data_IF_611316522643
#
_entry.id   IF_611316522643
#
_cell.length_a   1.000
_cell.length_b   1.000
_cell.length_c   1.000
_cell.angle_alpha   90.00
_cell.angle_beta   90.00
_cell.angle_gamma   90.00
#
_symmetry.space_group_name_H-M   'P 1'
#
loop_
_entity.id
_entity.type
_entity.pdbx_description
1 polymer ?
#
# COMPACT_ATOMS: atom_id res chain seq x y z
N UNK A 1 -17.07 16.68 15.57
CA UNK A 1 -16.39 15.20 14.95
C UNK A 1 -16.00 15.63 13.61
N UNK A 2 -14.25 15.95 13.69
CA UNK A 2 -13.42 16.22 12.54
C UNK A 2 -13.44 15.17 11.92
N UNK A 3 -13.80 14.90 10.51
CA UNK A 3 -13.68 13.90 9.80
C UNK A 3 -12.28 14.03 9.34
N UNK A 4 -11.19 13.03 9.40
CA UNK A 4 -10.11 12.88 9.18
C UNK A 4 -9.62 11.51 8.04
N UNK A 5 -9.18 12.23 6.99
CA UNK A 5 -8.85 11.16 5.93
C UNK A 5 -7.60 10.81 6.29
N UNK A 6 -7.57 8.98 6.01
CA UNK A 6 -6.43 8.01 5.82
C UNK A 6 -6.09 7.56 4.74
N UNK A 7 -4.88 7.58 4.56
CA UNK A 7 -4.89 6.60 3.09
C UNK A 7 -4.37 4.91 3.60
N UNK A 8 -4.64 4.10 2.77
CA UNK A 8 -4.89 3.03 3.53
C UNK A 8 -3.18 2.12 2.70
N UNK A 9 -2.38 1.74 3.78
CA UNK A 9 -1.16 0.56 2.92
C UNK A 9 -1.28 -0.28 3.50
N UNK A 10 -1.23 -1.36 2.74
CA UNK A 10 -1.43 -3.24 3.58
C UNK A 10 0.38 -3.16 2.89
N UNK A 11 1.05 -2.32 2.67
CA UNK A 11 2.57 -2.95 2.45
C UNK A 11 3.27 -1.84 3.62
N UNK A 12 2.56 -1.28 4.39
CA UNK A 12 2.85 -0.57 5.17
C UNK A 12 2.93 -0.92 6.84
N UNK A 13 3.62 -0.62 7.55
CA UNK A 13 3.70 -1.50 9.34
C UNK A 13 2.77 -0.23 10.06
N UNK A 14 3.45 0.99 9.87
CA UNK A 14 2.90 2.46 10.86
C UNK A 14 1.52 2.99 10.17
N UNK A 15 0.60 3.38 10.80
CA UNK A 15 -0.22 4.72 11.05
C UNK A 15 0.50 5.89 11.90
N UNK A 16 0.69 7.06 10.91
CA UNK A 16 0.66 8.14 11.24
C UNK A 16 -0.20 9.31 11.08
N UNK A 17 0.10 10.43 11.47
CA UNK A 17 -1.33 11.64 11.45
C UNK A 17 -0.12 12.95 10.86
N UNK A 18 -0.06 13.27 10.10
CA UNK A 18 0.35 14.56 9.94
C UNK A 18 -0.04 16.35 10.72
N UNK A 19 0.68 16.63 11.23
CA UNK A 19 0.19 17.77 12.46
C UNK A 19 -0.07 18.61 11.23
N UNK A 20 -1.53 19.23 10.89
CA UNK A 20 -2.11 20.52 10.54
C UNK A 20 -2.48 21.03 11.44
N UNK A 21 -1.63 22.19 11.21
CA UNK A 21 -2.03 22.90 12.72
C UNK A 21 -3.08 23.65 12.73
N UNK A 22 -3.98 22.99 12.96
CA UNK A 22 -5.29 24.12 13.75
C UNK A 22 -5.36 24.39 15.17
N UNK A 23 -4.60 25.36 15.40
CA UNK A 23 -5.34 26.06 16.35
C UNK A 23 -6.29 26.12 17.51
N UNK A 24 -6.10 25.81 18.65
CA UNK A 24 -7.50 25.78 19.22
C UNK A 24 -7.91 25.18 19.82
N UNK A 25 -8.14 23.85 20.37
CA UNK A 25 -8.82 23.66 21.37
C UNK A 25 -8.33 22.75 22.67
N UNK A 26 -8.11 22.90 23.82
CA UNK A 26 -7.37 22.31 25.14
C UNK A 26 -7.47 20.59 25.22
N UNK A 27 -6.75 20.13 25.68
CA UNK A 27 -6.07 19.14 26.68
C UNK A 27 -5.28 18.00 26.51
N UNK A 28 -4.50 18.29 27.54
CA UNK A 28 -4.20 17.50 28.75
C UNK A 28 -3.77 15.83 28.79
N UNK A 29 -2.39 15.74 28.92
CA UNK A 29 -1.52 14.71 29.57
C UNK A 29 -1.69 13.21 28.90
N UNK A 30 -0.15 12.27 28.96
CA UNK A 30 0.07 11.47 29.75
C UNK A 30 -0.37 9.54 28.91
N UNK A 31 0.36 8.67 28.68
CA UNK A 31 1.57 8.11 28.97
C UNK A 31 1.62 6.86 28.55
N UNK A 32 2.31 6.17 27.96
CA UNK A 32 2.87 4.45 28.17
C UNK A 32 3.98 4.29 28.34
N UNK A 33 3.95 3.45 29.18
CA UNK A 33 5.78 2.61 29.28
C UNK A 33 6.09 2.06 28.74
N UNK A 34 7.26 1.63 27.90
CA UNK A 34 8.78 2.08 28.49
C UNK A 34 9.70 3.35 27.65
N UNK A 35 8.76 4.38 27.60
CA UNK A 35 9.70 5.53 27.23
C UNK A 35 9.45 6.25 28.90
N UNK A 36 10.50 6.92 29.94
CA UNK A 36 10.20 7.33 31.03
C UNK A 36 8.80 8.33 30.97
N UNK A 37 8.17 7.84 31.85
CA UNK A 37 6.94 8.73 32.31
C UNK A 37 7.08 10.29 32.85
N UNK A 38 7.19 11.01 32.15
CA UNK A 38 7.17 12.81 32.85
C UNK A 38 6.02 13.07 31.48
N UNK A 39 5.24 13.65 32.23
CA UNK A 39 4.25 14.75 31.88
C UNK A 39 4.22 16.20 30.98
N UNK A 40 5.53 15.99 30.33
CA UNK A 40 6.37 17.13 30.20
C UNK A 40 5.83 17.53 28.62
N UNK A 41 5.19 18.31 28.67
CA UNK A 41 4.93 19.28 27.77
C UNK A 41 6.44 19.74 27.23
N UNK A 42 7.73 19.39 26.38
CA UNK A 42 8.74 19.77 26.48
C UNK A 42 8.99 20.06 24.63
N UNK A 43 8.75 21.22 24.38
CA UNK A 43 9.10 22.41 23.10
C UNK A 43 10.79 21.86 23.24
N UNK A 44 11.29 21.06 22.07
CA UNK A 44 12.63 20.62 21.71
C UNK A 44 12.95 21.89 20.37
N UNK A 45 14.09 22.67 21.04
CA UNK A 45 14.46 23.54 20.04
C UNK A 45 15.50 22.40 18.94
N UNK A 46 15.50 22.61 17.72
CA UNK A 46 16.29 21.79 17.06
C UNK A 46 17.54 22.55 17.04
N UNK A 47 18.53 21.58 17.41
CA UNK A 47 20.35 21.90 16.75
C UNK A 47 20.32 21.09 15.96
N UNK A 48 21.00 21.22 14.87
CA UNK A 48 21.55 20.15 14.03
C UNK A 48 23.30 19.74 13.91
N UNK A 49 23.12 18.22 13.93
CA UNK A 49 24.38 18.46 13.20
C UNK A 49 24.46 16.90 12.58
N UNK A 50 25.36 16.89 11.24
CA UNK A 50 24.76 15.69 10.28
C UNK A 50 25.95 14.84 10.65
N UNK A 51 25.54 13.61 10.61
CA UNK A 51 26.53 12.24 9.96
C UNK A 51 25.94 10.80 10.92
N UNK A 52 25.14 10.58 10.04
CA UNK A 52 24.76 9.34 9.77
C UNK A 52 24.69 8.17 8.57
N UNK A 53 25.41 7.22 7.93
CA UNK A 53 25.27 6.47 6.73
C UNK A 53 24.15 5.77 7.13
N UNK A 54 22.80 5.72 6.53
CA UNK A 54 21.80 5.08 6.49
C UNK A 54 22.09 3.33 5.87
N UNK A 55 21.58 2.21 5.78
CA UNK A 55 21.66 1.12 5.16
C UNK A 55 20.16 1.15 5.46
N UNK A 56 19.68 0.44 4.18
CA UNK A 56 18.07 0.05 4.22
C UNK A 56 17.68 -0.62 4.99
N UNK A 57 16.76 -0.52 6.40
CA UNK A 57 15.65 -1.74 6.59
C UNK A 57 14.66 -1.14 7.29
N UNK A 58 13.93 -2.03 6.69
CA UNK A 58 12.30 -1.38 7.15
C UNK A 58 11.63 -1.51 8.66
N UNK A 59 13.11 -1.17 9.54
CA UNK A 59 12.75 -1.52 11.18
C UNK A 59 12.53 -0.04 11.30
N UNK A 60 11.90 0.77 12.25
CA UNK A 60 11.57 1.74 13.20
C UNK A 60 12.52 1.61 14.05
N UNK A 61 13.95 2.53 13.47
CA UNK A 61 15.48 2.33 14.76
C UNK A 61 15.53 3.46 15.62
N UNK A 62 15.20 3.35 16.77
CA UNK A 62 15.06 4.32 17.93
C UNK A 62 16.51 4.27 18.13
N UNK A 63 16.63 5.87 17.61
CA UNK A 63 17.77 6.57 17.92
C UNK A 63 17.82 7.45 19.20
N UNK A 64 18.69 6.87 20.03
CA UNK A 64 19.28 7.25 21.85
C UNK A 64 20.00 8.22 21.60
N UNK A 65 19.98 9.49 22.23
CA UNK A 65 19.27 10.08 23.35
C UNK A 65 19.85 11.39 23.44
N UNK A 66 18.69 12.71 23.62
CA UNK A 66 18.54 13.47 24.87
C UNK A 66 16.89 13.37 25.45
N UNK A 67 16.59 13.01 26.05
CA UNK A 67 15.53 13.18 26.69
C UNK A 67 13.72 12.79 26.65
N UNK A 68 13.27 11.81 26.23
CA UNK A 68 12.23 11.35 26.82
C UNK A 68 11.08 11.06 25.34
N UNK A 69 11.76 11.71 24.14
CA UNK A 69 11.18 11.19 22.75
C UNK A 69 11.48 9.93 22.27
N UNK A 70 10.39 9.13 22.10
CA UNK A 70 10.72 8.09 21.03
C UNK A 70 10.16 8.22 19.25
N UNK A 71 11.76 8.10 18.67
CA UNK A 71 11.50 8.95 17.24
C UNK A 71 10.96 7.37 16.27
N UNK A 72 10.43 8.11 15.24
CA UNK A 72 10.33 6.98 14.19
C UNK A 72 10.85 7.17 12.76
N UNK A 73 11.17 6.83 11.90
CA UNK A 73 11.08 7.00 10.64
C UNK A 73 10.87 5.93 10.04
N UNK A 74 9.87 5.77 9.03
CA UNK A 74 9.52 5.05 7.85
C UNK A 74 9.54 6.03 6.49
N UNK A 75 10.57 4.13 5.53
CA UNK A 75 10.73 4.72 4.27
C UNK A 75 10.13 3.67 3.57
N UNK A 76 9.59 3.75 2.29
CA UNK A 76 8.85 3.25 1.30
C UNK A 76 9.32 2.77 0.23
N UNK A 77 9.09 2.06 -0.40
CA UNK A 77 10.19 1.65 -1.76
C UNK A 77 10.11 2.47 -3.14
N UNK A 78 8.90 3.42 -2.83
CA UNK A 78 9.67 4.57 -3.59
C UNK A 78 10.48 5.49 -3.40
N UNK A 79 10.80 5.78 -2.26
CA UNK A 79 12.31 6.23 -1.65
C UNK A 79 11.10 8.00 -0.45
N UNK A 80 9.94 7.73 -0.99
CA UNK A 80 9.16 8.08 -0.19
C UNK A 80 9.21 8.18 1.72
N UNK A 81 9.01 9.09 2.40
CA UNK A 81 9.29 8.90 4.18
C UNK A 81 8.52 9.84 4.83
N UNK A 82 8.64 9.38 6.21
CA UNK A 82 8.03 10.25 6.87
C UNK A 82 8.85 9.57 8.59
N UNK A 83 8.76 11.26 9.43
CA UNK A 83 9.78 10.53 10.08
C UNK A 83 9.09 11.69 11.08
N UNK A 84 9.43 11.83 12.70
CA UNK A 84 8.38 11.74 14.09
C UNK A 84 8.74 11.40 14.96
N UNK A 85 7.74 11.89 16.29
CA UNK A 85 7.74 11.11 17.28
C UNK A 85 6.54 9.94 17.06
N UNK A 86 6.51 8.81 18.11
CA UNK A 86 5.73 8.01 18.86
C UNK A 86 4.67 8.74 19.43
N UNK A 87 3.79 8.47 19.39
CA UNK A 87 2.00 8.49 20.53
C UNK A 87 1.59 7.35 20.78
N UNK A 88 0.62 7.68 21.79
CA UNK A 88 -0.30 6.72 22.00
C UNK A 88 -1.46 7.30 22.08
N UNK A 89 -2.65 7.43 21.76
CA UNK A 89 -4.21 7.77 21.63
C UNK A 89 -4.76 6.33 22.22
N UNK A 90 -6.38 6.76 22.06
CA UNK A 90 -7.54 6.06 21.56
C UNK A 90 -7.79 6.33 20.19
N UNK A 91 -7.88 5.07 19.68
CA UNK A 91 -8.24 5.03 17.95
C UNK A 91 -9.77 4.74 18.04
N UNK A 92 -10.73 5.65 17.70
CA UNK A 92 -12.06 4.88 17.41
C UNK A 92 -12.44 4.80 15.67
N UNK A 93 -12.51 3.69 15.26
CA UNK A 93 -12.92 3.38 14.34
C UNK A 93 -14.52 3.22 13.42
N UNK A 94 -15.53 3.16 14.76
CA UNK A 94 -16.78 3.18 14.69
C UNK A 94 -17.35 3.99 15.50
N UNK A 95 -18.33 4.48 15.99
CA UNK A 95 -18.99 4.99 17.57
C UNK A 95 -18.97 3.53 18.85
N UNK A 96 -19.04 2.37 18.35
CA UNK A 96 -19.20 1.01 19.12
C UNK A 96 -17.96 0.30 18.99
N UNK A 97 -16.81 1.15 18.51
CA UNK A 97 -15.53 0.47 17.64
C UNK A 97 -14.15 1.09 17.98
N UNK A 98 -13.51 1.10 19.07
CA UNK A 98 -12.63 1.27 19.65
C UNK A 98 -10.98 0.22 20.14
N UNK A 99 -10.09 1.03 19.88
CA UNK A 99 -8.64 0.43 19.77
C UNK A 99 -7.83 1.25 21.06
N UNK A 100 -8.35 1.30 22.29
CA UNK A 100 -7.63 2.29 23.33
C UNK A 100 -6.20 1.75 22.87
N UNK A 101 -5.16 2.47 24.06
CA UNK A 101 -3.81 2.55 23.93
C UNK A 101 -3.23 2.29 22.61
N UNK A 102 -3.58 2.85 21.71
CA UNK A 102 -3.02 2.60 20.28
C UNK A 102 -1.60 3.31 19.74
N UNK A 103 -0.65 2.90 19.32
CA UNK A 103 0.68 3.68 19.15
C UNK A 103 0.83 4.00 17.95
N UNK A 104 1.19 5.07 17.30
CA UNK A 104 1.27 5.71 15.90
C UNK A 104 2.51 7.01 16.12
N UNK A 105 2.36 7.17 14.78
CA UNK A 105 3.46 8.05 14.65
C UNK A 105 2.99 9.37 14.31
N UNK A 106 3.36 10.04 15.15
CA UNK A 106 3.04 12.05 15.02
C UNK A 106 4.21 12.61 13.96
N UNK A 107 3.61 12.71 12.58
CA UNK A 107 5.06 12.68 11.50
C UNK A 107 5.23 14.30 11.23
N UNK A 108 6.65 15.02 11.84
CA UNK A 108 6.66 16.08 11.43
C UNK A 108 7.54 16.49 10.06
N UNK A 109 8.42 15.19 9.63
CA UNK A 109 8.57 15.50 8.12
C UNK A 109 8.46 14.59 7.44
N UNK A 110 7.72 14.71 6.13
CA UNK A 110 6.86 13.72 5.18
C UNK A 110 7.14 14.29 4.00
N UNK A 111 8.28 13.61 3.28
CA UNK A 111 7.91 13.71 1.58
C UNK A 111 7.91 12.60 0.75
N UNK A 112 7.20 13.00 -0.12
CA UNK A 112 6.65 11.91 -1.02
C UNK A 112 5.28 12.79 -1.48
N UNK A 113 4.69 11.86 -2.12
CA UNK A 113 3.48 12.07 -3.24
C UNK A 113 2.16 11.13 -1.96
N UNK A 114 1.45 11.98 -1.02
CA UNK A 114 1.30 11.64 0.32
C UNK A 114 -0.27 12.13 -0.07
N UNK A 115 -0.50 13.28 -0.55
CA UNK A 115 -1.39 14.00 -1.04
C UNK A 115 -1.71 14.96 -0.09
N UNK A 116 -3.57 15.48 0.13
CA UNK A 116 -4.07 16.02 1.30
C UNK A 116 -4.67 15.19 2.62
N UNK A 117 -4.17 14.32 2.81
CA UNK A 117 -4.54 12.91 3.69
C UNK A 117 -4.06 13.91 5.02
N UNK A 118 -4.60 13.22 6.12
CA UNK A 118 -4.10 13.62 7.60
C UNK A 118 -3.12 12.69 8.05
N UNK A 119 -2.94 11.68 7.76
CA UNK A 119 -2.02 10.07 7.13
C UNK A 119 -1.92 9.18 6.77
N UNK A 120 -1.40 7.83 6.98
CA UNK A 120 -1.30 6.79 6.85
C UNK A 120 -1.54 5.68 7.59
N UNK A 121 -2.88 4.88 7.07
CA UNK A 121 -3.34 3.58 7.92
C UNK A 121 -2.49 2.45 7.46
N UNK A 122 -1.42 2.19 8.46
CA UNK A 122 -0.65 0.66 8.12
C UNK A 122 -1.20 -0.41 8.27
N UNK A 123 -1.41 -1.27 7.63
CA UNK A 123 -2.10 -2.22 7.99
C UNK A 123 -1.01 -3.97 7.84
N UNK A 124 -0.07 -3.64 7.34
CA UNK A 124 1.26 -4.24 7.06
C UNK A 124 1.47 -5.75 8.42
N UNK A 125 2.00 -6.65 8.75
CA UNK A 125 2.04 -7.33 9.70
C UNK A 125 3.66 -7.36 10.52
N UNK A 126 3.61 -5.93 10.90
CA UNK A 126 5.05 -5.23 11.57
C UNK A 126 3.85 -5.14 12.94
N UNK A 127 4.28 -4.89 14.31
CA UNK A 127 4.15 -4.77 15.27
C UNK A 127 3.38 -3.47 15.90
N UNK A 128 3.75 -2.45 14.87
CA UNK A 128 3.37 -1.13 15.35
C UNK A 128 2.28 -0.65 14.21
N UNK A 129 1.63 -1.93 13.25
CA UNK A 129 0.44 -1.85 12.77
C UNK A 129 -0.72 -1.97 13.19
N UNK A 130 -2.26 -1.14 12.72
CA UNK A 130 -3.57 -1.48 13.20
C UNK A 130 -3.67 -3.23 13.39
N UNK A 131 -3.63 -4.08 12.94
CA UNK A 131 -3.47 -5.49 12.44
C UNK A 131 -2.62 -5.59 13.93
N UNK A 132 -1.46 -5.53 13.93
CA UNK A 132 -1.12 -6.14 15.27
C UNK A 132 -1.41 -5.93 16.55
N UNK A 133 -1.48 -4.35 16.96
CA UNK A 133 -1.89 -4.00 17.49
C UNK A 133 -3.34 -4.17 18.55
N UNK A 134 -4.39 -4.85 17.40
CA UNK A 134 -5.52 -4.97 17.88
C UNK A 134 -5.77 -6.64 17.38
N UNK A 135 -4.77 -7.45 17.28
CA UNK A 135 -4.84 -8.68 17.12
C UNK A 135 -5.74 -9.39 18.14
N UNK A 136 -5.54 -9.26 19.18
CA UNK A 136 -6.38 -9.44 20.26
C UNK A 136 -8.05 -9.65 20.18
N UNK A 137 -8.69 -8.37 19.30
CA UNK A 137 -9.78 -7.95 19.71
C UNK A 137 -10.50 -8.92 17.92
N UNK A 138 -9.74 -8.56 16.45
CA UNK A 138 -9.85 -8.94 15.65
C UNK A 138 -9.55 -10.14 14.68
N UNK A 139 -8.86 -10.95 15.79
CA UNK A 139 -7.83 -11.98 15.60
C UNK A 139 -6.52 -11.90 14.09
N UNK A 140 -6.41 -10.34 13.91
CA UNK A 140 -5.05 -10.39 13.27
C UNK A 140 -5.43 -10.51 11.97
N UNK A 141 -6.78 -10.65 11.42
CA UNK A 141 -7.43 -10.34 10.12
C UNK A 141 -7.90 -9.07 9.91
N UNK A 142 -8.44 -8.80 8.61
CA UNK A 142 -8.83 -7.59 8.01
C UNK A 142 -9.16 -8.21 6.18
N UNK A 143 -10.11 -7.30 5.65
CA UNK A 143 -10.78 -7.44 3.86
C UNK A 143 -11.28 -6.23 4.05
N UNK A 144 -10.77 -5.40 3.12
CA UNK A 144 -11.12 -4.18 2.09
C UNK A 144 -11.85 -4.48 0.58
N UNK A 145 -12.37 -3.83 0.52
CA UNK A 145 -12.98 -3.51 -0.86
C UNK A 145 -12.74 -1.87 -1.34
N UNK A 146 -11.82 -2.00 -1.98
CA UNK A 146 -11.28 -0.63 -2.48
C UNK A 146 -12.39 -0.27 -3.85
N UNK A 147 -12.73 0.89 -3.57
CA UNK A 147 -13.45 1.25 -5.18
C UNK A 147 -12.49 1.86 -6.06
N UNK A 148 -13.14 1.40 -7.40
CA UNK A 148 -12.24 2.20 -8.68
C UNK A 148 -12.32 3.69 -8.55
N UNK A 149 -13.08 4.14 -7.96
CA UNK A 149 -12.98 5.49 -7.80
C UNK A 149 -12.99 6.08 -6.85
N UNK A 150 -12.65 7.43 -6.64
CA UNK A 150 -12.51 7.76 -5.29
C UNK A 150 -13.62 8.72 -5.22
N UNK A 151 -14.81 8.93 -5.92
CA UNK A 151 -16.32 9.01 -5.80
C UNK A 151 -16.73 7.96 -5.20
N UNK A 152 -16.38 6.80 -5.10
CA UNK A 152 -17.58 5.83 -5.01
C UNK A 152 -16.98 5.23 -3.37
N UNK A 153 -17.30 4.49 -2.59
CA UNK A 153 -17.40 4.17 -0.98
C UNK A 153 -16.83 2.53 -1.30
N UNK A 154 -15.60 2.58 -0.36
CA UNK A 154 -15.56 1.01 -0.63
C UNK A 154 -15.79 0.49 1.16
N UNK A 155 -15.01 -0.32 1.51
CA UNK A 155 -14.71 -1.07 2.70
C UNK A 155 -13.55 -1.85 3.07
N UNK A 156 -13.40 -1.06 4.69
CA UNK A 156 -12.23 -2.03 5.54
C UNK A 156 -12.95 -2.91 6.56
N UNK A 157 -12.85 -3.93 6.88
CA UNK A 157 -13.35 -4.55 7.28
C UNK A 157 -12.24 -5.40 8.63
N UNK A 158 -12.17 -5.29 10.09
CA UNK A 158 -10.73 -5.91 11.03
C UNK A 158 -12.24 -6.89 11.16
N UNK A 159 -11.41 -8.20 11.72
CA UNK A 159 -12.03 -9.54 12.50
C UNK A 159 -12.21 -10.06 11.15
N UNK A 160 -12.53 -11.37 11.54
CA UNK A 160 -12.97 -12.75 10.75
C UNK A 160 -14.58 -12.29 10.23
N UNK A 161 -14.64 -11.62 9.18
CA UNK A 161 -15.75 -11.43 8.86
C UNK A 161 -16.81 -12.66 8.09
N UNK A 162 -17.93 -13.01 7.69
CA UNK A 162 -18.29 -13.98 6.99
C UNK A 162 -17.61 -14.25 6.07
N UNK A 163 -17.28 -15.02 5.56
CA UNK A 163 -16.08 -15.27 4.02
C UNK A 163 -17.33 -15.91 3.21
N UNK A 164 -17.40 -14.86 2.03
CA UNK A 164 -18.25 -15.28 1.30
C UNK A 164 -18.06 -17.12 0.43
N UNK A 165 -18.99 -18.05 0.52
CA UNK A 165 -18.61 -19.22 -0.24
C UNK A 165 -17.95 -19.39 -1.73
N UNK A 166 -18.07 -18.21 -2.29
CA UNK A 166 -17.15 -17.75 -3.29
C UNK A 166 -15.56 -17.32 -3.33
N UNK A 167 -15.25 -17.32 -2.05
CA UNK A 167 -13.74 -16.61 -1.78
C UNK A 167 -12.43 -17.74 -2.57
N UNK A 168 -11.93 -17.30 -2.71
CA UNK A 168 -10.80 -18.01 -3.00
C UNK A 168 -9.33 -17.61 -2.27
N UNK A 169 -8.84 -18.61 -1.94
CA UNK A 169 -7.82 -18.58 -0.78
C UNK A 169 -6.22 -19.14 -1.50
N UNK A 170 -5.27 -18.27 -1.61
CA UNK A 170 -3.70 -18.96 -1.53
C UNK A 170 -3.21 -18.21 -0.80
N UNK A 171 -1.76 -19.37 -0.30
CA UNK A 171 -0.79 -19.41 0.65
C UNK A 171 -0.57 -18.06 1.22
N UNK A 172 -0.72 -17.20 1.91
CA UNK A 172 0.47 -16.44 2.38
C UNK A 172 1.91 -16.59 2.81
N UNK A 173 2.37 -16.27 2.21
CA UNK A 173 4.11 -15.99 2.13
C UNK A 173 4.85 -15.51 3.45
N UNK A 174 5.70 -15.90 4.30
CA UNK A 174 6.56 -15.41 4.85
C UNK A 174 8.16 -15.01 4.29
N UNK A 175 8.66 -13.89 4.35
CA UNK A 175 10.13 -13.60 3.86
C UNK A 175 11.19 -12.80 5.13
N UNK A 176 11.54 -13.35 5.44
CA UNK A 176 12.51 -13.02 6.72
C UNK A 176 12.80 -11.45 6.25
N UNK A 177 13.32 -11.04 5.20
CA UNK A 177 14.09 -10.01 4.75
C UNK A 177 12.80 -8.69 4.97
N UNK A 178 11.46 -9.28 4.97
CA UNK A 178 10.77 -8.45 4.61
C UNK A 178 9.25 -8.75 5.25
N UNK A 179 9.68 -9.22 6.88
CA UNK A 179 8.19 -10.02 7.47
C UNK A 179 6.77 -9.10 7.88
N UNK A 180 6.89 -8.06 6.98
CA UNK A 180 5.66 -7.18 8.04
C UNK A 180 5.49 -7.08 6.27
N UNK A 181 5.62 -7.60 5.16
CA UNK A 181 4.45 -7.49 4.13
C UNK A 181 3.74 -8.95 3.66
N UNK A 182 2.93 -8.77 2.79
CA UNK A 182 2.07 -9.62 2.48
C UNK A 182 2.10 -10.49 1.26
N UNK A 183 3.07 -11.15 1.52
CA UNK A 183 3.83 -12.17 0.13
C UNK A 183 2.86 -13.10 -0.33
N UNK A 184 2.12 -13.43 -1.30
CA UNK A 184 1.88 -14.64 -1.88
C UNK A 184 2.76 -14.88 -3.50
N UNK A 185 2.48 -16.20 -3.79
CA UNK A 185 3.10 -17.09 -4.74
C UNK A 185 2.55 -16.66 -6.21
N UNK A 186 2.64 -15.75 -7.22
CA UNK A 186 2.14 -15.89 -8.36
C UNK A 186 3.02 -16.97 -9.06
N UNK A 187 2.06 -17.82 -9.97
CA UNK A 187 2.71 -18.73 -10.92
C UNK A 187 2.36 -18.92 -12.57
N UNK A 188 1.74 -17.47 -12.57
CA UNK A 188 1.03 -17.47 -14.47
C UNK A 188 0.07 -16.26 -14.36
N UNK A 189 0.31 -15.78 -15.74
CA UNK A 189 -0.59 -14.89 -16.12
C UNK A 189 -1.23 -15.24 -17.42
N UNK A 190 -2.19 -15.09 -17.73
CA UNK A 190 -2.97 -14.96 -19.04
C UNK A 190 -3.99 -13.95 -19.50
N UNK A 191 -3.98 -14.07 -20.50
CA UNK A 191 -4.01 -12.80 -21.67
C UNK A 191 -5.36 -13.24 -22.58
N UNK A 192 -6.47 -12.90 -22.66
CA UNK A 192 -7.44 -13.29 -23.49
C UNK A 192 -7.34 -14.73 -23.27
N UNK A 193 -7.37 -15.49 -22.25
CA UNK A 193 -7.46 -16.70 -21.73
C UNK A 193 -6.25 -17.37 -22.86
N UNK A 194 -5.01 -16.89 -22.92
CA UNK A 194 -4.31 -18.00 -23.46
C UNK A 194 -3.31 -17.82 -22.07
N UNK A 195 -2.57 -18.65 -21.81
CA UNK A 195 -1.13 -18.96 -20.75
C UNK A 195 0.04 -18.24 -21.41
N UNK A 196 0.74 -17.40 -20.45
CA UNK A 196 1.91 -16.73 -21.01
C UNK A 196 2.88 -17.90 -20.73
N UNK A 197 3.96 -17.86 -21.67
CA UNK A 197 5.15 -18.94 -21.65
C UNK A 197 6.40 -17.85 -20.79
N UNK A 198 5.51 -17.80 -19.91
CA UNK A 198 6.83 -17.10 -18.51
C UNK A 198 7.43 -18.42 -17.72
N UNK A 199 8.77 -18.24 -17.55
CA UNK A 199 9.27 -19.28 -16.48
C UNK A 199 8.92 -19.23 -15.30
N UNK A 200 8.88 -20.02 -14.47
CA UNK A 200 8.33 -20.24 -13.22
C UNK A 200 9.33 -19.14 -12.04
N UNK A 201 10.41 -19.09 -12.54
CA UNK A 201 11.59 -18.76 -11.99
C UNK A 201 11.38 -17.25 -11.79
N UNK A 202 10.98 -16.72 -12.91
CA UNK A 202 10.73 -15.19 -13.18
C UNK A 202 9.96 -14.75 -11.68
N UNK A 203 9.04 -15.44 -11.25
CA UNK A 203 7.99 -15.06 -10.00
C UNK A 203 8.28 -15.40 -8.86
N UNK A 204 9.13 -16.83 -8.64
CA UNK A 204 9.88 -16.81 -7.89
C UNK A 204 11.18 -16.22 -7.12
N UNK A 205 11.27 -15.24 -8.30
CA UNK A 205 13.07 -14.97 -7.73
C UNK A 205 12.32 -13.48 -7.38
N UNK A 206 11.51 -12.59 -7.84
CA UNK A 206 10.78 -11.57 -7.59
C UNK A 206 10.08 -11.47 -6.47
N UNK A 207 9.16 -12.30 -5.87
CA UNK A 207 8.26 -12.46 -4.94
C UNK A 207 6.73 -11.81 -4.93
N UNK A 208 5.99 -11.88 -5.13
CA UNK A 208 4.30 -11.18 -5.35
C UNK A 208 4.61 -10.58 -3.82
N UNK A 209 4.26 -8.95 -4.13
CA UNK A 209 3.84 -8.44 -2.82
C UNK A 209 2.21 -7.97 -2.84
N UNK A 210 0.96 -8.28 -1.98
CA UNK A 210 0.02 -7.12 -1.99
C UNK A 210 0.32 -5.98 -1.79
N UNK A 211 0.14 -4.94 -2.21
CA UNK A 211 0.09 -3.53 -2.27
C UNK A 211 -0.75 -2.60 -2.32
N UNK A 212 -1.55 -1.83 -1.53
CA UNK A 212 -2.15 -0.45 -2.28
C UNK A 212 -2.09 0.59 -2.27
N UNK A 213 -0.29 0.54 -1.67
CA UNK A 213 0.31 2.34 -1.93
C UNK A 213 0.66 2.15 -3.02
N UNK A 214 0.64 1.42 -4.59
CA UNK A 214 1.01 1.49 -5.90
C UNK A 214 -0.29 1.31 -6.76
N UNK A 215 -0.59 2.59 -7.60
CA UNK A 215 -1.73 2.11 -8.71
C UNK A 215 -1.35 1.27 -9.92
N UNK A 216 0.17 1.01 -9.80
CA UNK A 216 0.01 0.73 -11.11
C UNK A 216 0.44 -0.83 -10.61
N UNK A 217 0.09 -2.21 -11.13
CA UNK A 217 0.36 -3.31 -10.82
C UNK A 217 2.57 -4.03 -11.81
N UNK A 218 3.12 -3.40 -10.97
CA UNK A 218 3.98 -3.73 -11.43
C UNK A 218 4.87 -5.31 -11.45
N UNK A 219 5.62 -5.52 -12.74
CA UNK A 219 5.78 -7.18 -12.92
C UNK A 219 7.81 -6.93 -13.05
N UNK A 220 7.88 -8.28 -13.13
CA UNK A 220 9.40 -8.28 -13.41
C UNK A 220 9.47 -8.44 -15.02
N UNK A 221 10.80 -7.53 -15.67
CA UNK A 221 11.01 -7.11 -16.95
C UNK A 221 10.03 -8.13 -18.13
N UNK A 222 10.85 -9.46 -17.69
CA UNK A 222 9.96 -10.27 -18.83
C UNK A 222 8.71 -10.79 -18.56
N UNK A 223 7.95 -10.85 -17.69
CA UNK A 223 6.63 -10.78 -17.61
C UNK A 223 6.08 -9.89 -18.01
N UNK A 224 6.35 -8.73 -17.71
CA UNK A 224 5.82 -7.24 -17.95
C UNK A 224 5.79 -7.86 -19.93
N UNK A 225 7.13 -7.71 -20.61
CA UNK A 225 7.29 -8.14 -22.00
C UNK A 225 5.88 -8.74 -22.52
N UNK A 226 6.02 -10.45 -22.27
CA UNK A 226 5.42 -11.43 -22.61
C UNK A 226 4.11 -10.36 -22.40
N UNK A 227 3.24 -9.84 -21.21
CA UNK A 227 1.97 -9.26 -20.88
C UNK A 227 1.60 -8.64 -21.80
N UNK A 228 2.39 -7.53 -21.98
CA UNK A 228 2.45 -6.70 -22.57
C UNK A 228 2.45 -6.75 -24.43
N UNK A 229 2.86 -7.38 -24.65
CA UNK A 229 2.96 -8.10 -26.31
C UNK A 229 1.86 -8.80 -27.10
N UNK A 230 1.37 -9.88 -25.89
CA UNK A 230 -0.08 -10.62 -25.61
C UNK A 230 -1.15 -9.42 -25.98
N UNK A 231 -0.95 -8.81 -24.96
CA UNK A 231 -2.54 -7.64 -25.03
C UNK A 231 -1.83 -6.57 -26.30
N UNK A 232 -0.95 -6.38 -26.98
CA UNK A 232 -1.01 -5.78 -27.95
C UNK A 232 -1.73 -6.50 -29.08
N UNK A 233 -1.01 -7.67 -29.00
CA UNK A 233 -1.43 -8.45 -30.48
C UNK A 233 -3.29 -8.06 -30.69
N UNK A 234 -4.43 -8.57 -29.31
CA UNK A 234 -5.59 -8.54 -29.14
C UNK A 234 -6.28 -6.94 -29.24
N UNK A 235 -5.40 -5.90 -28.58
CA UNK A 235 -5.50 -4.15 -29.38
C UNK A 235 -5.45 -4.01 -30.42
N UNK A 236 -4.56 -5.04 -31.58
CA UNK A 236 -4.14 -4.71 -32.93
C UNK A 236 -5.02 -3.36 -33.95
N UNK A 237 -6.35 -3.35 -33.46
CA UNK A 237 -7.32 -3.19 -34.25
C UNK A 237 -7.77 -1.60 -33.99
N UNK A 238 -7.05 -0.93 -32.52
CA UNK A 238 -7.30 0.20 -32.07
C UNK A 238 -5.99 0.60 -32.44
N UNK A 239 -6.13 2.24 -32.68
CA UNK A 239 -4.81 3.54 -33.17
C UNK A 239 -4.38 3.32 -31.26
N UNK A 240 -3.21 3.28 -31.83
CA UNK A 240 -1.89 3.43 -30.62
C UNK A 240 -2.31 5.34 -30.09
N UNK A 241 -1.80 5.46 -29.14
CA UNK A 241 -1.93 7.16 -28.56
C UNK A 241 -0.18 7.09 -27.76
N UNK A 242 0.32 8.14 -27.81
CA UNK A 242 1.08 8.51 -27.01
C UNK A 242 1.87 8.10 -25.78
N UNK A 243 2.82 7.48 -24.76
CA UNK A 243 2.56 7.03 -23.85
C UNK A 243 2.44 8.29 -22.88
N UNK A 244 1.84 7.74 -21.64
CA UNK A 244 1.73 8.86 -20.53
C UNK A 244 2.78 7.85 -19.38
N UNK A 245 3.31 9.57 -18.77
CA UNK A 245 3.95 8.73 -17.78
C UNK A 245 4.92 7.51 -17.79
N UNK A 246 4.83 7.01 -17.48
CA UNK A 246 5.63 5.73 -16.92
C UNK A 246 4.83 4.39 -17.86
N UNK A 247 3.97 5.05 -18.27
CA UNK A 247 2.49 3.87 -19.07
C UNK A 247 3.34 3.72 -20.66
N UNK A 248 3.63 2.35 -21.03
CA UNK A 248 4.08 2.37 -22.49
C UNK A 248 3.21 1.86 -23.69
N UNK A 249 2.18 1.87 -23.02
CA UNK A 249 1.13 0.84 -24.15
C UNK A 249 -0.06 1.52 -23.89
N UNK A 250 -0.18 2.54 -25.15
CA UNK A 250 -1.38 3.47 -24.71
C UNK A 250 -2.10 3.42 -25.79
N UNK A 251 -3.46 3.62 -26.28
CA UNK A 251 -5.13 3.53 -27.35
C UNK A 251 -5.41 4.93 -27.42
N UNK A 252 -5.87 5.57 -28.31
CA UNK A 252 -6.77 6.59 -28.82
C UNK A 252 -8.55 5.62 -28.63
N UNK A 253 -9.47 5.81 -28.09
CA UNK A 253 -10.66 4.57 -28.14
C UNK A 253 -11.37 5.98 -28.55
N UNK A 254 -10.95 6.81 -29.05
CA UNK A 254 -12.41 7.91 -29.65
C UNK A 254 -12.98 7.29 -30.65
N UNK A 255 -14.51 7.40 -31.00
CA UNK A 255 -15.41 6.85 -31.82
C UNK A 255 -15.19 5.56 -31.57
N UNK A 256 -15.19 4.47 -30.69
CA UNK A 256 -14.97 3.45 -30.66
C UNK A 256 -15.84 2.43 -29.37
N UNK A 257 -17.37 2.50 -29.65
CA UNK A 257 -18.38 2.16 -29.37
C UNK A 257 -18.46 0.90 -28.36
N UNK A 258 -17.25 -0.14 -28.74
CA UNK A 258 -17.47 -1.87 -28.36
C UNK A 258 -15.97 -1.53 -28.23
N UNK A 259 -15.29 -1.05 -27.12
CA UNK A 259 -13.67 -1.61 -27.21
C UNK A 259 -13.53 -2.84 -26.26
N UNK A 260 -13.42 -4.05 -26.91
CA UNK A 260 -12.60 -5.27 -26.89
C UNK A 260 -11.41 -5.72 -25.62
N UNK A 261 -11.49 -5.45 -24.49
CA UNK A 261 -10.40 -5.39 -24.28
C UNK A 261 -10.12 -6.54 -23.61
N UNK A 262 -8.59 -7.19 -24.27
CA UNK A 262 -8.75 -8.42 -23.69
C UNK A 262 -8.60 -9.20 -22.03
N UNK A 263 -9.57 -10.30 -21.49
CA UNK A 263 -9.15 -10.13 -19.99
C UNK A 263 -8.25 -10.66 -19.76
N UNK A 264 -7.29 -10.30 -18.49
CA UNK A 264 -6.08 -10.38 -17.89
C UNK A 264 -6.35 -11.25 -16.34
N UNK A 265 -5.70 -12.58 -16.65
CA UNK A 265 -5.68 -12.78 -14.77
C UNK A 265 -4.35 -13.30 -14.42
N UNK A 266 -4.24 -13.13 -13.58
CA UNK A 266 -2.89 -13.39 -12.30
C UNK A 266 -3.33 -15.11 -11.78
N UNK A 267 -2.36 -15.69 -12.13
CA UNK A 267 -2.31 -17.27 -11.51
C UNK A 267 -1.49 -17.67 -10.37
N UNK A 268 -2.31 -18.07 -9.10
CA UNK A 268 -1.10 -17.86 -7.66
C UNK A 268 -1.61 -19.53 -7.61
N UNK A 269 -0.87 -19.71 -6.54
CA UNK A 269 -0.48 -20.93 -6.12
C UNK A 269 -1.98 -21.52 -5.42
N UNK A 270 -2.26 -23.00 -5.01
CA UNK A 270 -3.33 -23.45 -4.76
C UNK A 270 -4.67 -23.59 -5.81
N UNK A 271 -4.04 -22.79 -7.26
CA UNK A 271 -4.80 -23.01 -8.30
C UNK A 271 -6.27 -21.99 -8.58
N UNK A 272 -5.60 -20.42 -7.62
CA UNK A 272 -6.42 -19.57 -7.79
C UNK A 272 -6.02 -18.93 -9.00
N UNK A 273 -6.86 -18.58 -9.79
CA UNK A 273 -7.46 -17.55 -10.91
C UNK A 273 -8.09 -16.18 -10.64
N UNK A 274 -7.23 -14.96 -10.46
CA UNK A 274 -7.56 -13.77 -10.21
C UNK A 274 -7.72 -12.92 -11.34
N UNK A 275 -8.94 -12.82 -11.96
CA UNK A 275 -9.45 -12.10 -13.15
C UNK A 275 -9.46 -10.83 -12.57
N UNK A 276 -8.14 -9.74 -13.65
CA UNK A 276 -8.64 -8.64 -13.49
C UNK A 276 -9.43 -7.66 -13.88
N UNK A 277 -10.41 -6.71 -13.30
CA UNK A 277 -11.31 -6.07 -13.73
C UNK A 277 -10.94 -5.10 -14.83
N UNK A 278 -11.86 -4.73 -15.45
CA UNK A 278 -11.47 -3.89 -16.66
C UNK A 278 -11.01 -2.53 -15.99
N UNK A 279 -11.14 -1.76 -15.12
CA UNK A 279 -10.89 -1.01 -14.40
C UNK A 279 -9.50 -0.91 -13.87
N UNK A 280 -8.66 -2.21 -13.88
CA UNK A 280 -7.34 -2.37 -13.19
C UNK A 280 -6.39 -3.16 -14.57
N UNK A 281 -6.95 -3.13 -15.69
CA UNK A 281 -5.99 -3.67 -16.78
C UNK A 281 -5.83 -2.60 -17.47
N UNK A 282 -7.14 -1.26 -17.89
CA UNK A 282 -6.48 0.17 -18.52
C UNK A 282 -6.90 1.25 -17.44
N UNK A 283 -5.73 1.76 -17.16
CA UNK A 283 -5.62 3.53 -16.87
C UNK A 283 -6.21 4.53 -18.02
N UNK A 284 -7.17 4.97 -17.54
CA UNK A 284 -7.98 5.85 -18.71
C UNK A 284 -7.99 7.51 -18.19
N UNK A 285 -6.75 8.48 -18.65
CA UNK A 285 -7.15 9.39 -18.52
C UNK A 285 -7.76 10.24 -18.93
N UNK A 286 -7.87 9.83 -20.53
CA UNK A 286 -9.14 10.43 -20.93
C UNK A 286 -9.24 9.46 -22.35
N UNK A 287 -10.45 9.60 -22.80
CA UNK A 287 -10.80 8.49 -24.02
C UNK A 287 -9.75 8.40 -25.35
N UNK A 288 -8.90 9.70 -25.22
CA UNK A 288 -7.88 9.73 -26.37
C UNK A 288 -6.74 8.90 -26.02
N UNK A 289 -6.42 8.34 -24.44
CA UNK A 289 -5.27 8.19 -23.62
C UNK A 289 -5.51 7.10 -22.72
N UNK A 290 -6.14 5.99 -23.56
CA UNK A 290 -6.31 4.55 -22.37
C UNK A 290 -5.44 3.94 -22.40
N UNK A 291 -4.41 3.30 -21.33
CA UNK A 291 -3.31 2.82 -21.32
C UNK A 291 -3.26 1.82 -20.46
N UNK A 292 -2.24 0.28 -20.63
CA UNK A 292 -2.39 -0.71 -20.07
C UNK A 292 -1.57 -0.63 -18.61
N UNK A 293 -2.78 -0.86 -17.05
CA UNK A 293 -2.03 -0.63 -16.09
C UNK A 293 -0.87 -1.28 -15.85
N UNK A 294 -0.28 -1.88 -16.27
CA UNK A 294 0.98 -2.66 -16.05
C UNK A 294 2.00 -1.80 -16.33
N UNK A 295 3.34 -1.91 -15.40
CA UNK A 295 4.45 -1.67 -15.79
C UNK A 295 5.57 -2.47 -15.39
N UNK A 296 6.82 -2.82 -16.42
CA UNK A 296 7.90 -3.55 -16.16
C UNK A 296 8.95 -2.66 -14.87
N UNK A 297 9.46 -3.86 -14.34
CA UNK A 297 10.36 -3.27 -13.15
C UNK A 297 11.79 -2.99 -14.05
N UNK A 298 12.79 -1.95 -13.39
CA UNK A 298 13.93 -1.93 -14.00
C UNK A 298 14.45 -3.24 -13.78
N UNK A 299 14.21 -4.34 -13.49
CA UNK A 299 15.22 -5.91 -13.41
C UNK A 299 14.12 -6.60 -13.60
N UNK A 300 15.01 -7.70 -13.32
CA UNK A 300 13.93 -9.13 -12.82
C UNK A 300 13.53 -9.13 -11.57
N UNK A 301 14.10 -8.22 -10.75
CA UNK A 301 13.84 -8.40 -9.30
C UNK A 301 12.68 -7.58 -8.73
#
# INVERSE_FOLDING_TARGET
>A
MYKTTVDERSASNLYWQALIALHRLLLQQLTAANCPSSTATARARLSASPSARITAATSAKTISASDSTCIYLVQYGDGSYSSGFFAEETLTLTPSDVVTTFKFGCGESNIGLFGGVAGLLGLGRGQVSLVSQSADKYGGVFSYCLPPFASSAGYLTFGAGSASPNMQFTPLQSNSAAPSLYFVEMVGISVGGKVLPIQPEVFSTAATIVDSGTVLTRLPMSAYTALRDEFRSHMSGYPTAPPLSILDTCYDLTGHDNVSVPGVAMQFDGGVNLNVDASGILYVADISQACLAFVGNVNET
#
